data_IF_951261745372
#
_entry.id   IF_951261745372
#
_cell.length_a   1.000
_cell.length_b   1.000
_cell.length_c   1.000
_cell.angle_alpha   90.00
_cell.angle_beta   90.00
_cell.angle_gamma   90.00
#
_symmetry.space_group_name_H-M   'P 1'
#
loop_
_entity.id
_entity.type
_entity.pdbx_description
1 polymer ?
#
# COMPACT_ATOMS: atom_id res chain seq x y z
N UNK A 1 -16.70 9.44 -5.63
CA UNK A 1 -15.05 8.57 -5.40
C UNK A 1 -15.40 7.21 -5.98
N UNK A 2 -14.11 7.25 -7.14
CA UNK A 2 -14.22 5.92 -7.64
C UNK A 2 -13.03 5.56 -6.51
N UNK A 3 -13.17 4.02 -6.54
CA UNK A 3 -12.21 3.11 -5.93
C UNK A 3 -12.15 2.06 -7.12
N UNK A 4 -11.01 2.15 -7.84
CA UNK A 4 -10.70 1.65 -8.95
C UNK A 4 -10.28 0.14 -8.74
N UNK A 5 -10.84 -0.99 -8.62
CA UNK A 5 -10.49 -2.06 -8.69
C UNK A 5 -9.35 -2.95 -9.27
N UNK A 6 -8.26 -3.31 -8.69
CA UNK A 6 -7.16 -4.05 -9.56
C UNK A 6 -7.26 -5.38 -10.09
N UNK A 7 -6.45 -5.46 -10.85
CA UNK A 7 -6.70 -7.16 -11.25
C UNK A 7 -4.85 -7.39 -10.97
N UNK A 8 -4.65 -8.72 -10.74
CA UNK A 8 -3.47 -9.16 -10.26
C UNK A 8 -2.59 -9.02 -11.19
N UNK A 9 -1.22 -7.98 -11.06
CA UNK A 9 -0.05 -7.25 -11.89
C UNK A 9 -0.80 -6.46 -12.98
N UNK A 10 -2.17 -5.79 -12.11
CA UNK A 10 -1.83 -4.32 -12.95
C UNK A 10 -1.57 -3.05 -12.37
N UNK A 11 -1.46 -2.64 -13.59
CA UNK A 11 -0.57 -1.03 -12.69
C UNK A 11 -1.95 -0.15 -13.05
N UNK A 12 -1.86 1.13 -12.05
CA UNK A 12 -2.77 2.41 -12.21
C UNK A 12 -2.21 3.74 -12.32
N UNK A 13 -2.16 4.51 -13.40
CA UNK A 13 -2.26 5.80 -13.62
C UNK A 13 -2.38 6.52 -12.66
N UNK A 14 -1.60 7.24 -11.74
CA UNK A 14 -2.46 8.28 -11.17
C UNK A 14 -2.64 9.66 -11.71
N UNK A 15 -3.61 10.29 -11.44
CA UNK A 15 -3.80 11.54 -12.31
C UNK A 15 -2.97 12.25 -11.00
N UNK A 16 -2.47 14.16 -11.98
CA UNK A 16 -1.46 14.49 -11.05
C UNK A 16 -1.80 15.60 -9.65
N UNK A 17 -3.48 15.65 -9.96
CA UNK A 17 -4.25 15.70 -8.66
C UNK A 17 -4.49 15.09 -7.43
N UNK A 18 -4.10 14.06 -7.67
CA UNK A 18 -4.36 13.05 -6.02
C UNK A 18 -3.02 13.64 -5.36
N UNK A 19 -3.47 13.66 -4.43
CA UNK A 19 -2.15 14.16 -3.07
C UNK A 19 -2.41 13.23 -2.51
N UNK A 20 -3.57 12.70 -1.83
CA UNK A 20 -4.03 11.46 -1.14
C UNK A 20 -4.24 10.08 -1.50
N UNK A 21 -3.53 8.52 -1.49
CA UNK A 21 -4.13 7.24 -1.69
C UNK A 21 -4.52 6.38 -0.55
N UNK A 22 -5.00 5.60 -0.21
CA UNK A 22 -5.43 4.75 0.33
C UNK A 22 -5.85 3.06 -0.55
N UNK A 23 -4.41 2.45 -0.30
CA UNK A 23 -3.97 0.95 -1.00
C UNK A 23 -5.19 -0.05 0.35
N UNK A 24 -6.45 -0.45 0.05
CA UNK A 24 -6.60 -1.46 0.66
C UNK A 24 -6.74 -2.82 -0.15
N UNK A 25 -6.21 -3.74 0.19
CA UNK A 25 -5.84 -5.08 -0.05
C UNK A 25 -6.97 -6.22 0.75
N UNK A 26 -7.65 -6.70 0.33
CA UNK A 26 -8.90 -7.93 0.74
C UNK A 26 -9.11 -9.04 0.38
N UNK A 27 -8.91 -9.74 1.18
CA UNK A 27 -9.47 -11.29 1.18
C UNK A 27 -10.25 -12.15 2.18
N UNK A 28 -11.02 -12.95 1.45
CA UNK A 28 -12.11 -13.73 1.95
C UNK A 28 -11.48 -15.07 2.90
N UNK A 29 -10.38 -15.21 2.77
CA UNK A 29 -9.95 -16.55 3.73
C UNK A 29 -9.15 -16.14 4.82
N UNK A 30 -10.14 -15.92 5.87
CA UNK A 30 -9.38 -15.47 7.14
C UNK A 30 -7.85 -16.39 7.81
N UNK A 31 -7.94 -17.67 7.22
CA UNK A 31 -6.65 -18.46 7.67
C UNK A 31 -5.91 -17.98 6.78
N UNK A 32 -5.96 -17.26 5.98
CA UNK A 32 -4.84 -17.15 4.58
C UNK A 32 -4.30 -15.68 5.19
N UNK A 33 -2.98 -15.47 5.61
CA UNK A 33 -1.73 -14.68 5.86
C UNK A 33 -1.60 -13.77 4.77
N UNK A 34 -2.35 -12.29 4.52
CA UNK A 34 -1.40 -11.88 3.38
C UNK A 34 -0.55 -10.40 4.09
N UNK A 35 1.11 -11.09 2.78
CA UNK A 35 1.67 -9.46 3.85
C UNK A 35 1.24 -8.55 2.43
N UNK A 36 1.31 -7.09 2.94
CA UNK A 36 1.47 -6.14 2.18
C UNK A 36 2.70 -5.06 2.68
N UNK A 37 3.21 -4.36 1.04
CA UNK A 37 4.33 -4.12 1.24
C UNK A 37 4.47 -3.07 0.39
N UNK A 38 4.99 -1.92 0.25
CA UNK A 38 5.19 -0.59 -0.23
C UNK A 38 6.70 -0.56 -0.62
N UNK A 39 7.39 -0.24 -1.72
CA UNK A 39 8.37 -0.04 -2.27
C UNK A 39 8.49 1.44 -2.75
N UNK A 40 9.18 1.61 -1.82
CA UNK A 40 9.78 3.72 -3.09
C UNK A 40 10.96 3.68 -4.08
N UNK A 41 10.67 4.36 -5.22
CA UNK A 41 11.80 3.38 -5.84
C UNK A 41 12.33 5.07 -6.74
N UNK A 42 13.44 5.57 -6.71
CA UNK A 42 14.08 6.58 -7.55
C UNK A 42 13.84 6.82 -8.87
N UNK A 43 14.41 7.65 -9.64
CA UNK A 43 13.90 7.54 -11.01
C UNK A 43 14.68 6.53 -11.77
N UNK A 44 15.48 5.70 -10.95
CA UNK A 44 16.16 4.43 -11.81
C UNK A 44 15.54 3.10 -11.47
N UNK A 45 13.89 3.14 -10.94
CA UNK A 45 13.27 2.45 -10.54
C UNK A 45 14.33 1.15 -9.51
N UNK A 46 14.86 1.89 -8.53
CA UNK A 46 15.53 0.94 -7.38
C UNK A 46 14.82 1.62 -6.33
N UNK A 47 14.81 0.72 -5.12
CA UNK A 47 14.87 1.24 -3.96
C UNK A 47 15.96 1.87 -3.76
N UNK A 48 16.19 3.25 -2.57
CA UNK A 48 17.04 3.73 -2.60
C UNK A 48 18.21 3.44 -0.99
N UNK A 49 17.65 3.01 -0.41
CA UNK A 49 17.73 2.21 1.38
C UNK A 49 16.34 0.93 1.85
N UNK A 50 17.08 0.43 2.72
CA UNK A 50 16.19 -0.29 3.36
C UNK A 50 15.07 0.60 4.02
N UNK A 51 14.96 1.63 4.58
CA UNK A 51 14.16 2.28 4.64
C UNK A 51 13.25 2.63 3.96
N UNK A 52 13.30 2.56 2.45
CA UNK A 52 12.04 3.23 1.48
C UNK A 52 11.10 1.55 1.32
N UNK A 53 11.76 0.32 2.24
CA UNK A 53 10.21 -0.35 2.37
C UNK A 53 9.46 -0.42 3.25
N UNK A 54 8.27 -0.32 3.72
CA UNK A 54 7.66 -0.03 4.24
C UNK A 54 6.45 -1.16 4.28
N UNK A 55 6.19 -2.05 5.27
CA UNK A 55 6.25 -3.60 5.74
C UNK A 55 5.64 -3.62 7.21
N UNK A 56 5.25 -4.26 7.68
CA UNK A 56 4.57 -4.64 9.34
C UNK A 56 5.91 -4.63 9.87
N UNK A 57 6.90 -4.71 9.86
CA UNK A 57 8.10 -4.36 10.69
C UNK A 57 8.61 -3.04 10.47
N UNK A 58 8.55 -2.42 9.85
CA UNK A 58 8.49 -0.99 9.01
C UNK A 58 7.77 -0.35 8.70
N UNK A 59 6.47 0.42 9.26
CA UNK A 59 5.21 0.68 9.04
C UNK A 59 5.10 1.86 8.41
N UNK A 60 6.44 2.75 8.52
CA UNK A 60 6.33 3.93 7.94
C UNK A 60 7.74 4.34 7.29
N UNK A 61 7.73 4.77 6.08
CA UNK A 61 8.83 5.66 5.66
C UNK A 61 9.31 6.81 6.66
N UNK A 62 10.70 6.52 5.64
CA UNK A 62 11.59 8.11 6.53
C UNK A 62 10.31 9.14 6.60
N UNK A 63 10.32 9.76 5.35
CA UNK A 63 9.56 10.78 4.98
C UNK A 63 8.18 10.89 5.93
N UNK A 64 7.63 10.09 6.06
CA UNK A 64 6.08 9.93 6.85
C UNK A 64 5.27 9.63 5.59
N UNK A 65 5.51 10.15 4.48
CA UNK A 65 4.82 9.78 3.18
C UNK A 65 4.14 8.23 2.94
N UNK A 66 4.79 7.24 2.98
CA UNK A 66 3.85 5.78 2.96
C UNK A 66 3.79 5.34 4.57
N UNK A 67 2.94 4.92 4.77
CA UNK A 67 2.18 4.19 6.48
C UNK A 67 1.52 3.34 5.86
N UNK A 68 1.99 1.92 6.42
CA UNK A 68 1.16 0.51 6.74
C UNK A 68 0.20 0.84 7.57
N UNK A 69 -1.09 0.35 7.64
CA UNK A 69 -1.44 0.80 8.25
C UNK A 69 -2.35 -0.25 9.49
N UNK A 70 -1.79 -1.77 9.16
CA UNK A 70 -1.84 -3.07 9.79
C UNK A 70 -2.87 -4.03 9.18
N UNK A 71 -3.30 -5.08 9.47
CA UNK A 71 -4.28 -6.04 9.05
C UNK A 71 -5.59 -5.69 10.03
N UNK A 72 -6.79 -5.65 9.43
CA UNK A 72 -8.18 -5.83 10.44
C UNK A 72 -8.98 -6.72 9.90
N UNK A 73 -9.96 -7.80 10.97
CA UNK A 73 -10.87 -8.22 10.13
C UNK A 73 -12.22 -7.24 9.76
N UNK A 74 -12.79 -7.88 8.48
CA UNK A 74 -14.40 -7.50 8.22
C UNK A 74 -15.14 -7.98 8.13
N UNK A 75 -16.34 -7.73 7.83
CA UNK A 75 -17.61 -8.66 7.35
C UNK A 75 -17.08 -9.96 6.58
N UNK A 76 -16.25 -9.72 5.32
CA UNK A 76 -16.27 -10.44 4.19
C UNK A 76 -14.79 -11.31 3.87
N UNK A 77 -14.05 -11.18 5.22
CA UNK A 77 -13.37 -11.72 5.14
C UNK A 77 -11.78 -10.92 6.37
N UNK A 78 -10.63 -10.38 5.74
CA UNK A 78 -9.73 -9.67 6.17
C UNK A 78 -8.76 -8.78 5.53
N UNK A 79 -8.10 -7.53 5.69
CA UNK A 79 -7.64 -6.54 4.96
C UNK A 79 -6.86 -6.16 5.39
N UNK A 80 -5.73 -5.53 4.32
CA UNK A 80 -4.26 -4.81 5.17
C UNK A 80 -4.44 -3.38 4.05
N UNK A 81 -4.01 -2.17 4.86
CA UNK A 81 -3.80 -1.06 4.21
C UNK A 81 -2.67 -0.21 4.26
N UNK A 82 -2.60 0.63 3.37
CA UNK A 82 -1.39 1.55 2.63
C UNK A 82 -1.47 2.82 2.35
N UNK A 83 -1.53 3.41 3.34
CA UNK A 83 -1.74 5.34 3.63
C UNK A 83 -0.62 5.95 2.49
N UNK A 84 -0.69 6.89 1.87
CA UNK A 84 0.49 7.37 1.32
C UNK A 84 -0.56 9.07 0.85
N UNK A 85 0.83 9.40 1.52
CA UNK A 85 0.34 11.32 0.91
C UNK A 85 1.48 11.69 -0.30
N UNK A 86 1.14 12.38 -1.28
CA UNK A 86 1.83 12.46 -2.44
C UNK A 86 1.80 14.12 -2.09
N UNK A 87 1.31 15.17 -1.71
CA UNK A 87 1.64 16.05 -1.13
C UNK A 87 2.65 17.03 -1.10
#
# INVERSE_FOLDING_TARGET
MEFPMLSKGQNLSLPAEVEQIDVVLGWTESEVEVDASALLLNSGGKVRSDEDFVFYNQPESTDGSIRFLGTSGTEEGAQARIAIDLS
#
